data_IF_604362823624
#
_entry.id   IF_604362823624
#
_cell.length_a   1.000
_cell.length_b   1.000
_cell.length_c   1.000
_cell.angle_alpha   90.00
_cell.angle_beta   90.00
_cell.angle_gamma   90.00
#
_symmetry.space_group_name_H-M   'P 1'
#
loop_
_entity.id
_entity.type
_entity.pdbx_description
1 polymer ?
#
# COMPACT_ATOMS: atom_id res chain seq x y z
N UNK A 1 -33.15 -7.46 -17.92
CA UNK A 1 -32.65 -6.87 -17.61
C UNK A 1 -32.35 -7.29 -16.92
N UNK A 2 -32.33 -6.49 -16.93
CA UNK A 2 -31.83 -6.25 -16.16
C UNK A 2 -31.39 -6.55 -14.90
N UNK A 3 -31.53 -7.03 -14.55
CA UNK A 3 -30.36 -7.26 -13.20
C UNK A 3 -29.49 -6.66 -13.28
N UNK A 4 -28.71 -6.11 -13.82
CA UNK A 4 -26.96 -5.71 -14.11
C UNK A 4 -27.39 -4.83 -12.51
N UNK A 5 -28.41 -3.56 -12.44
CA UNK A 5 -28.30 -3.29 -11.30
C UNK A 5 -27.67 -3.61 -9.59
N UNK A 6 -28.19 -5.12 -9.77
CA UNK A 6 -28.03 -5.57 -8.18
C UNK A 6 -26.52 -5.51 -8.24
N UNK A 7 -25.41 -6.15 -9.35
CA UNK A 7 -24.58 -5.62 -9.17
C UNK A 7 -23.31 -4.61 -8.43
N UNK A 8 -24.11 -3.50 -8.87
CA UNK A 8 -23.61 -2.05 -8.88
C UNK A 8 -24.13 -1.81 -6.89
N UNK A 9 -25.14 -2.56 -6.67
CA UNK A 9 -24.90 -2.42 -5.24
C UNK A 9 -24.00 -2.87 -4.24
N UNK A 10 -23.74 -4.21 -4.74
CA UNK A 10 -22.78 -5.27 -3.78
C UNK A 10 -21.45 -3.83 -4.07
N UNK A 11 -20.71 -3.35 -5.05
CA UNK A 11 -19.72 -2.97 -4.88
C UNK A 11 -19.78 -1.52 -4.08
N UNK A 12 -20.94 -0.99 -4.06
CA UNK A 12 -21.24 0.04 -3.66
C UNK A 12 -20.95 -0.12 -1.59
N UNK A 13 -20.97 -1.36 -1.54
CA UNK A 13 -20.90 -1.64 -0.39
C UNK A 13 -19.63 -1.84 0.05
N UNK A 14 -18.79 -1.77 -0.27
CA UNK A 14 -17.35 -2.43 0.05
C UNK A 14 -16.93 -0.95 0.00
N UNK A 15 -17.47 -0.01 -0.71
CA UNK A 15 -16.36 1.28 -0.34
C UNK A 15 -16.73 1.68 1.28
N UNK A 16 -17.48 1.17 1.89
CA UNK A 16 -17.61 1.73 3.82
C UNK A 16 -16.57 0.81 4.05
N UNK A 17 -15.94 0.25 3.50
CA UNK A 17 -14.71 -0.46 4.33
C UNK A 17 -13.83 0.12 4.97
N UNK A 18 -13.38 -0.04 6.50
CA UNK A 18 -12.53 0.81 6.85
C UNK A 18 -11.27 -0.33 7.64
N UNK A 19 -10.21 -0.50 7.53
CA UNK A 19 -9.07 -1.46 7.64
C UNK A 19 -9.01 -1.09 9.40
N UNK A 20 -9.07 -2.12 10.05
CA UNK A 20 -8.37 -1.87 11.74
C UNK A 20 -7.34 -1.41 11.44
N UNK A 21 -6.71 -1.10 13.01
CA UNK A 21 -5.48 -0.84 13.29
C UNK A 21 -4.73 -2.22 12.64
N UNK A 22 -4.67 -3.21 12.85
CA UNK A 22 -4.04 -4.35 12.72
C UNK A 22 -4.02 -4.35 11.20
N UNK A 23 -4.78 -4.15 10.70
CA UNK A 23 -4.37 -4.51 9.24
C UNK A 23 -3.81 -3.10 8.74
N UNK A 24 -4.01 -2.06 9.32
CA UNK A 24 -2.67 -1.04 9.24
C UNK A 24 -1.64 -1.30 9.19
N UNK A 25 -1.26 -1.95 10.12
CA UNK A 25 0.27 -2.06 10.39
C UNK A 25 0.56 -3.35 9.45
N UNK A 26 -0.33 -4.30 8.88
CA UNK A 26 -0.07 -5.15 8.29
C UNK A 26 0.15 -4.78 6.43
N UNK A 27 -0.47 -3.80 6.39
CA UNK A 27 -0.36 -3.09 4.80
C UNK A 27 0.86 -2.12 4.86
N UNK A 28 0.88 -1.50 6.28
CA UNK A 28 1.84 -0.97 6.10
C UNK A 28 3.39 -1.69 6.00
N UNK A 29 3.56 -2.57 6.70
CA UNK A 29 4.61 -3.54 6.87
C UNK A 29 5.04 -4.08 5.38
N UNK A 30 3.89 -4.84 4.83
CA UNK A 30 3.95 -4.95 3.37
C UNK A 30 4.64 -4.32 2.66
N UNK A 31 4.01 -3.14 2.25
CA UNK A 31 3.92 -1.57 1.56
C UNK A 31 6.01 -1.07 1.87
N UNK A 32 6.61 -1.54 3.07
CA UNK A 32 7.97 -1.11 3.55
C UNK A 32 8.56 -2.29 2.74
N UNK A 33 8.28 -3.64 2.91
CA UNK A 33 9.04 -4.23 2.58
C UNK A 33 9.45 -4.53 0.89
N UNK A 34 7.87 -4.26 0.60
CA UNK A 34 8.07 -4.28 -1.09
C UNK A 34 9.16 -3.20 -1.66
N UNK A 35 8.84 -1.82 -0.87
CA UNK A 35 9.45 -1.45 -1.45
C UNK A 35 10.79 -0.78 -1.07
N UNK A 36 11.27 -1.19 -0.21
CA UNK A 36 12.77 -1.45 0.46
C UNK A 36 13.29 -2.75 -0.51
N UNK A 37 12.63 -3.66 -1.00
CA UNK A 37 13.11 -4.96 -2.02
C UNK A 37 13.20 -3.94 -3.21
N UNK A 38 12.04 -3.29 -3.72
CA UNK A 38 12.04 -2.58 -5.24
C UNK A 38 13.30 -1.16 -5.17
N UNK A 39 13.46 -0.58 -4.05
CA UNK A 39 14.41 -0.02 -4.01
C UNK A 39 16.13 -0.81 -4.66
N UNK A 40 15.86 -1.20 -3.32
CA UNK A 40 17.38 -2.32 -3.59
C UNK A 40 17.56 -2.90 -5.11
N UNK A 41 16.22 -3.13 -5.37
CA UNK A 41 16.81 -3.86 -7.02
C UNK A 41 17.35 -2.45 -7.97
N UNK A 42 16.50 -1.63 -7.76
CA UNK A 42 17.08 -0.55 -8.49
C UNK A 42 18.29 0.33 -7.92
N UNK A 43 18.67 -0.06 -7.16
CA UNK A 43 20.54 0.30 -6.55
C UNK A 43 21.10 -0.34 -7.77
N UNK A 44 20.72 -1.45 -7.92
CA UNK A 44 22.06 -2.87 -8.71
C UNK A 44 21.52 -2.39 -9.43
N UNK A 45 20.76 -2.37 -10.26
CA UNK A 45 20.81 -1.65 -11.88
C UNK A 45 21.23 0.17 -11.96
N UNK A 46 21.43 0.95 -11.21
CA UNK A 46 22.38 2.00 -11.55
C UNK A 46 20.96 3.03 -11.75
N UNK A 47 19.74 2.21 -11.31
CA UNK A 47 18.55 3.27 -11.46
C UNK A 47 18.47 4.42 -10.35
N UNK A 48 19.03 5.39 -9.77
CA UNK A 48 19.16 5.81 -8.95
C UNK A 48 17.16 6.63 -8.51
N UNK A 49 16.96 7.59 -9.28
CA UNK A 49 15.62 7.80 -9.40
C UNK A 49 14.46 7.88 -8.75
N UNK A 50 14.82 6.11 -9.43
CA UNK A 50 13.60 4.92 -9.12
C UNK A 50 14.25 4.72 -7.64
N UNK A 51 15.09 4.29 -7.35
CA UNK A 51 15.10 3.84 -6.05
C UNK A 51 14.76 4.86 -5.36
N UNK A 52 15.34 6.21 -5.34
CA UNK A 52 14.78 7.36 -4.55
C UNK A 52 13.68 7.17 -4.28
N UNK A 53 12.64 7.39 -5.91
CA UNK A 53 11.29 7.01 -5.19
C UNK A 53 10.65 6.33 -4.15
N UNK A 54 11.24 4.73 -4.86
CA UNK A 54 10.92 3.90 -3.69
C UNK A 54 11.03 4.37 -2.47
N UNK A 55 12.21 5.06 -1.81
CA UNK A 55 12.88 4.81 -0.24
C UNK A 55 12.17 6.11 -0.10
N UNK A 56 11.41 7.20 -0.76
CA UNK A 56 10.28 8.08 -0.33
C UNK A 56 8.88 7.08 0.28
N UNK A 57 8.80 6.53 -0.22
CA UNK A 57 7.72 5.41 -0.36
C UNK A 57 7.83 4.40 0.91
N UNK A 58 9.06 4.07 1.24
CA UNK A 58 9.43 3.21 2.60
C UNK A 58 9.24 4.21 3.62
N UNK A 59 10.01 5.22 3.33
CA UNK A 59 10.01 6.27 4.84
C UNK A 59 8.41 6.76 5.12
N UNK A 60 7.38 6.98 3.93
CA UNK A 60 6.38 7.23 4.42
C UNK A 60 5.73 5.60 5.19
N UNK A 61 5.77 5.01 4.98
CA UNK A 61 5.57 3.58 5.56
C UNK A 61 5.88 2.94 6.85
N UNK A 62 7.32 4.09 7.22
CA UNK A 62 7.67 3.54 8.27
C UNK A 62 7.04 4.71 9.41
N UNK A 63 6.94 5.45 8.58
CA UNK A 63 6.23 6.54 9.92
C UNK A 63 4.97 6.42 9.92
N UNK A 64 4.26 6.00 9.04
CA UNK A 64 2.90 5.30 9.55
C UNK A 64 3.16 4.19 10.83
N UNK A 65 3.92 3.12 11.06
CA UNK A 65 4.22 2.20 11.45
C UNK A 65 5.16 2.99 12.79
N UNK A 66 5.29 3.72 13.15
CA UNK A 66 6.17 4.47 13.80
C UNK A 66 4.84 4.88 14.92
N UNK A 67 4.17 5.70 14.00
CA UNK A 67 2.90 6.25 14.95
C UNK A 67 1.72 5.43 15.37
N UNK A 68 1.77 4.42 15.15
CA UNK A 68 0.78 3.08 15.46
C UNK A 68 1.33 2.69 16.90
N UNK A 69 0.26 2.29 18.03
CA UNK A 69 0.66 1.59 18.85
C UNK A 69 1.06 0.07 18.81
#
# INVERSE_FOLDING_TARGET
MTTSPTVARASSRSTTYTPTTEEQHAFALLQATSDACMAKLYLSKGNIAAARRKAVQLLKALQVLEVQP
#
